data_IF_552248768761
#
_entry.id   IF_552248768761
#
_cell.length_a   1.000
_cell.length_b   1.000
_cell.length_c   1.000
_cell.angle_alpha   90.00
_cell.angle_beta   90.00
_cell.angle_gamma   90.00
#
_symmetry.space_group_name_H-M   'P 1'
#
loop_
_entity.id
_entity.type
_entity.pdbx_description
1 polymer ?
#
# COMPACT_ATOMS: atom_id res chain seq x y z
N UNK A 1 2.80 26.29 11.99
CA UNK A 1 3.03 24.70 11.69
C UNK A 1 4.31 24.33 12.17
N UNK A 2 3.77 23.96 13.29
CA UNK A 2 4.58 22.63 14.35
C UNK A 2 5.71 21.78 12.91
N UNK A 3 6.82 22.24 13.11
CA UNK A 3 7.83 21.11 12.28
C UNK A 3 7.70 19.93 13.65
N UNK A 4 6.56 18.92 13.25
CA UNK A 4 6.50 17.84 14.27
C UNK A 4 8.09 17.28 13.77
N UNK A 5 8.55 16.85 15.51
CA UNK A 5 9.66 16.01 15.17
C UNK A 5 9.88 14.88 14.57
N UNK A 6 10.84 14.98 13.66
CA UNK A 6 11.09 13.89 12.27
C UNK A 6 11.61 12.81 13.72
N UNK A 7 11.67 12.68 14.95
CA UNK A 7 12.47 11.68 15.62
C UNK A 7 11.28 11.00 16.53
N UNK A 8 9.89 11.49 15.99
CA UNK A 8 8.62 10.93 16.72
C UNK A 8 8.33 9.33 16.19
N UNK A 9 9.01 8.47 17.36
CA UNK A 9 8.99 7.32 17.61
C UNK A 9 7.25 6.49 17.40
N UNK A 10 6.82 5.86 16.47
CA UNK A 10 5.29 5.88 16.17
C UNK A 10 5.45 4.51 15.78
N UNK A 11 5.14 4.10 17.07
CA UNK A 11 4.63 2.24 17.05
C UNK A 11 3.47 1.63 16.32
N UNK A 12 3.30 0.92 15.52
CA UNK A 12 1.90 0.49 14.76
C UNK A 12 1.22 -0.47 16.12
N UNK A 13 -0.23 -0.51 15.95
CA UNK A 13 -0.92 -1.40 16.79
C UNK A 13 -0.20 -2.86 17.60
N UNK A 14 -0.05 -3.49 16.25
CA UNK A 14 1.12 -4.70 16.39
C UNK A 14 2.54 -4.38 16.82
N UNK A 15 2.96 -3.58 17.00
CA UNK A 15 4.67 -3.32 17.83
C UNK A 15 5.05 -4.74 18.65
N UNK A 16 4.35 -5.14 19.06
CA UNK A 16 4.74 -6.77 20.54
C UNK A 16 3.88 -7.62 20.25
N UNK A 17 3.81 -7.96 18.76
CA UNK A 17 3.50 -8.95 18.24
C UNK A 17 5.17 -9.78 17.69
N UNK A 18 4.92 -10.76 18.47
CA UNK A 18 5.81 -11.82 17.79
C UNK A 18 5.93 -13.14 17.10
N UNK A 19 6.67 -13.87 16.44
CA UNK A 19 6.42 -14.70 15.62
C UNK A 19 5.27 -14.87 14.39
N UNK A 20 4.65 -15.37 14.24
CA UNK A 20 3.32 -16.35 13.21
C UNK A 20 2.63 -15.22 13.19
N UNK A 21 2.51 -14.51 14.25
CA UNK A 21 1.48 -13.43 14.18
C UNK A 21 1.73 -12.21 14.12
N UNK A 22 3.24 -11.67 14.54
CA UNK A 22 4.12 -10.34 14.16
C UNK A 22 4.08 -10.71 12.54
N UNK A 23 4.16 -11.73 11.71
CA UNK A 23 4.01 -11.49 10.33
C UNK A 23 2.69 -11.66 9.49
N UNK A 24 2.10 -12.12 10.39
CA UNK A 24 0.58 -12.14 9.70
C UNK A 24 0.27 -10.58 9.76
N UNK A 25 0.23 -9.95 10.76
CA UNK A 25 -0.10 -8.31 11.29
C UNK A 25 0.62 -7.74 10.54
N UNK A 26 2.26 -7.70 9.78
CA UNK A 26 3.14 -6.59 9.12
C UNK A 26 2.63 -6.88 7.69
N UNK A 27 1.98 -8.55 7.07
CA UNK A 27 1.55 -8.63 6.08
C UNK A 27 0.47 -7.97 5.76
N UNK A 28 -0.54 -7.78 6.82
CA UNK A 28 -1.57 -6.84 6.72
C UNK A 28 -1.56 -5.74 6.77
N UNK A 29 -1.03 -5.04 7.14
CA UNK A 29 -0.32 -3.55 7.51
C UNK A 29 0.54 -3.20 6.12
N UNK A 30 1.51 -4.39 5.59
CA UNK A 30 2.04 -3.54 3.86
C UNK A 30 0.63 -3.20 3.09
N UNK A 31 -0.31 -4.32 3.10
CA UNK A 31 -1.32 -4.77 1.88
C UNK A 31 -2.84 -3.67 2.22
N UNK A 32 -2.92 -3.77 3.75
CA UNK A 32 -3.81 -2.66 3.84
C UNK A 32 -3.37 -1.16 3.93
N UNK A 33 -4.14 -0.46 3.37
CA UNK A 33 -2.95 1.13 3.15
C UNK A 33 -4.36 1.90 4.27
N UNK A 34 -5.32 1.17 4.52
CA UNK A 34 -6.65 1.76 5.12
C UNK A 34 -6.13 1.85 6.80
N UNK A 35 -6.67 2.93 7.74
CA UNK A 35 -6.20 3.17 9.11
C UNK A 35 -6.63 1.48 9.70
N UNK A 36 -5.89 1.10 10.94
CA UNK A 36 -6.52 -0.44 11.62
C UNK A 36 -6.98 0.48 12.45
N UNK A 37 -7.78 -0.40 13.66
CA UNK A 37 -8.46 -0.27 14.77
C UNK A 37 -7.63 0.63 15.48
N UNK A 38 -8.33 2.01 15.96
CA UNK A 38 -7.91 2.51 16.36
C UNK A 38 -7.05 3.86 16.28
N UNK A 39 -6.66 4.00 15.06
CA UNK A 39 -6.07 4.82 14.10
C UNK A 39 -6.96 6.03 13.38
N UNK A 40 -6.74 7.31 13.75
CA UNK A 40 -7.59 8.37 13.30
C UNK A 40 -7.14 8.67 11.77
N UNK A 41 -8.52 8.30 10.99
CA UNK A 41 -8.50 8.24 9.62
C UNK A 41 -9.25 9.66 9.02
N UNK A 42 -9.30 10.73 8.33
CA UNK A 42 -10.02 11.50 7.71
C UNK A 42 -10.98 10.55 6.98
N UNK A 43 -12.38 10.65 7.17
CA UNK A 43 -13.47 10.01 6.64
C UNK A 43 -13.66 10.38 5.52
N UNK A 44 -12.98 11.26 4.76
CA UNK A 44 -12.78 12.00 3.42
C UNK A 44 -12.03 11.23 2.16
N UNK A 45 -11.05 10.67 3.58
CA UNK A 45 -10.21 9.85 2.62
C UNK A 45 -10.37 8.31 2.22
N UNK A 46 -11.16 7.69 3.22
CA UNK A 46 -12.03 6.71 3.25
C UNK A 46 -13.25 6.74 2.04
N UNK A 47 -13.65 7.77 1.63
CA UNK A 47 -14.48 7.76 0.37
C UNK A 47 -14.01 8.15 -0.66
N UNK A 48 -12.80 8.60 -0.32
CA UNK A 48 -12.02 8.50 -1.87
C UNK A 48 -11.72 7.13 -2.31
N UNK A 49 -11.22 6.34 -1.07
CA UNK A 49 -11.26 4.96 -0.94
C UNK A 49 -12.04 3.92 -1.51
N UNK A 50 -12.95 4.11 -1.60
CA UNK A 50 -14.08 3.50 -2.36
C UNK A 50 -14.32 3.43 -3.43
N UNK A 51 -14.63 5.00 -3.92
CA UNK A 51 -14.60 5.03 -5.20
C UNK A 51 -13.89 4.71 -6.18
N UNK A 52 -12.88 4.35 -5.47
CA UNK A 52 -11.38 4.18 -6.42
C UNK A 52 -11.66 2.12 -6.19
N UNK A 53 -12.18 1.98 -5.28
CA UNK A 53 -12.68 0.31 -5.26
C UNK A 53 -13.22 0.00 -6.29
N UNK A 54 -14.64 0.64 -6.35
CA UNK A 54 -15.42 0.75 -7.46
C UNK A 54 -14.66 0.51 -9.12
N UNK A 55 -14.02 1.88 -9.11
CA UNK A 55 -13.60 1.80 -10.08
C UNK A 55 -12.48 0.77 -10.68
N UNK A 56 -12.02 0.21 -9.63
CA UNK A 56 -10.82 -1.25 -9.82
C UNK A 56 -11.84 -2.36 -10.07
N UNK A 57 -13.15 -2.26 -9.55
CA UNK A 57 -13.63 -4.11 -9.65
C UNK A 57 -14.09 -3.82 -11.26
N UNK A 58 -14.79 -2.47 -11.84
CA UNK A 58 -14.88 -2.23 -13.18
C UNK A 58 -13.64 -2.00 -14.17
N UNK A 59 -12.65 -2.02 -13.55
CA UNK A 59 -11.55 -1.90 -14.49
C UNK A 59 -10.60 -3.35 -14.80
N UNK A 60 -11.21 -4.10 -13.40
CA UNK A 60 -10.73 -5.82 -13.85
C UNK A 60 -11.86 -6.35 -14.58
N UNK A 61 -13.27 -6.01 -14.53
CA UNK A 61 -14.50 -6.37 -15.70
C UNK A 61 -13.74 -6.16 -16.74
N UNK A 62 -13.93 -4.89 -17.31
CA UNK A 62 -13.06 -4.66 -18.24
C UNK A 62 -11.20 -5.19 -19.41
N UNK A 63 -10.71 -5.32 -18.22
CA UNK A 63 -9.61 -5.99 -18.35
C UNK A 63 -9.70 -7.72 -19.18
N UNK A 64 -10.44 -8.12 -18.23
CA UNK A 64 -10.81 -10.01 -18.36
C UNK A 64 -11.85 -9.68 -19.41
N UNK A 65 -12.71 -8.60 -19.93
CA UNK A 65 -13.42 -8.79 -21.17
C UNK A 65 -12.27 -8.61 -22.38
N UNK A 66 -11.27 -8.43 -22.21
CA UNK A 66 -10.09 -7.84 -23.23
C UNK A 66 -10.29 -6.34 -23.97
N UNK A 67 -10.81 -5.55 -23.08
CA UNK A 67 -10.85 -4.17 -23.65
C UNK A 67 -10.39 -3.32 -23.03
N UNK A 68 -9.29 -3.22 -22.35
CA UNK A 68 -8.36 -2.80 -21.52
C UNK A 68 -7.40 -2.95 -22.21
N UNK A 69 -6.58 -1.73 -22.45
CA UNK A 69 -5.35 -1.20 -23.29
C UNK A 69 -4.58 -1.49 -21.95
N UNK A 70 -3.12 -2.41 -22.49
CA UNK A 70 -1.77 -2.31 -21.51
C UNK A 70 -2.15 -0.73 -20.55
N UNK A 71 -1.70 0.32 -21.36
CA UNK A 71 -1.85 1.69 -21.07
C UNK A 71 -2.83 2.29 -19.80
N UNK A 72 -4.55 1.98 -20.06
CA UNK A 72 -5.10 1.72 -19.04
C UNK A 72 -4.63 1.18 -17.48
N UNK A 73 -3.96 -0.04 -18.12
CA UNK A 73 -3.40 -1.24 -16.60
C UNK A 73 -2.91 -0.26 -16.20
N UNK A 74 -1.46 0.32 -16.79
CA UNK A 74 -0.72 1.06 -16.48
C UNK A 74 -1.30 2.79 -15.57
N UNK A 75 -2.09 2.79 -15.97
CA UNK A 75 -2.67 4.35 -15.50
C UNK A 75 -3.25 4.05 -13.91
N UNK A 76 -4.05 2.71 -14.24
CA UNK A 76 -4.65 2.21 -13.01
C UNK A 76 -3.90 1.88 -11.92
N UNK A 77 -2.80 1.20 -12.26
CA UNK A 77 -1.62 0.89 -11.01
C UNK A 77 -1.11 2.04 -10.71
N UNK A 78 -0.59 2.99 -11.55
CA UNK A 78 -0.38 4.18 -10.95
C UNK A 78 -1.02 5.31 -10.16
N UNK A 79 -2.69 4.88 -10.18
CA UNK A 79 -3.40 5.88 -10.06
C UNK A 79 -3.91 5.50 -8.33
N UNK A 80 -3.88 3.98 -8.61
CA UNK A 80 -4.15 3.44 -7.11
C UNK A 80 -2.49 3.95 -6.03
N UNK A 81 -1.16 3.95 -6.69
CA UNK A 81 -0.17 3.88 -6.40
C UNK A 81 0.11 5.42 -5.37
N UNK A 82 -0.78 6.57 -6.28
CA UNK A 82 -1.09 7.93 -5.74
C UNK A 82 -1.37 8.16 -4.62
N UNK A 83 -3.20 7.76 -4.68
CA UNK A 83 -3.95 7.29 -3.94
C UNK A 83 -3.62 7.15 -2.33
N UNK A 84 -2.39 5.61 -2.33
CA UNK A 84 -2.19 5.09 -1.55
C UNK A 84 -0.82 6.12 -1.01
N UNK A 85 -0.44 6.49 -1.51
CA UNK A 85 0.33 7.69 -0.56
C UNK A 85 0.04 8.27 0.01
N UNK A 86 -1.42 9.14 -0.58
CA UNK A 86 -2.13 9.94 0.35
C UNK A 86 -3.07 9.38 1.61
N UNK A 87 -3.19 8.02 1.04
CA UNK A 87 -4.17 7.23 2.97
C UNK A 87 -3.20 6.83 3.34
N UNK A 88 -1.82 6.74 3.22
CA UNK A 88 -1.18 5.58 4.41
C UNK A 88 -0.44 7.05 4.71
N UNK A 89 0.24 8.57 4.47
CA UNK A 89 0.02 9.64 5.17
C UNK A 89 -0.39 10.21 6.24
N UNK A 90 -2.33 10.06 5.78
CA UNK A 90 -2.79 10.64 6.52
C UNK A 90 -3.84 9.03 7.99
N UNK A 91 -3.45 8.30 7.53
CA UNK A 91 -3.78 6.86 8.16
C UNK A 91 -2.36 5.96 9.18
N UNK A 92 -1.26 6.01 8.23
CA UNK A 92 0.05 5.18 8.64
C UNK A 92 1.33 6.28 8.46
N UNK A 93 1.23 7.36 9.20
CA UNK A 93 2.63 7.98 8.96
C UNK A 93 3.68 7.80 8.99
N UNK A 94 4.25 6.39 9.14
CA UNK A 94 5.23 6.06 9.90
C UNK A 94 5.65 5.32 8.79
N UNK A 95 6.96 5.03 8.79
CA UNK A 95 8.23 3.62 8.41
C UNK A 95 9.23 2.74 8.83
N UNK A 96 9.48 1.85 8.89
CA UNK A 96 10.17 1.11 9.49
C UNK A 96 11.58 1.49 9.23
N UNK A 97 12.59 1.38 10.51
CA UNK A 97 13.65 1.94 10.27
C UNK A 97 14.52 0.32 10.53
N UNK A 98 15.64 0.41 9.58
CA UNK A 98 16.47 -0.33 9.78
C UNK A 98 16.26 -1.67 9.01
N UNK A 99 16.86 -2.81 9.84
CA UNK A 99 15.87 -4.23 8.76
C UNK A 99 14.86 -4.30 8.76
N UNK A 100 14.14 -4.98 7.67
CA UNK A 100 13.09 -5.26 7.48
C UNK A 100 12.39 -5.81 9.02
N UNK A 101 12.90 -7.07 9.08
CA UNK A 101 12.32 -7.68 10.66
C UNK A 101 13.20 -6.92 12.03
N UNK A 102 13.06 -5.43 11.69
CA UNK A 102 12.91 -4.65 13.14
C UNK A 102 11.63 -4.28 13.47
N UNK A 103 11.75 -3.40 14.90
CA UNK A 103 10.65 -2.98 15.55
C UNK A 103 10.60 -1.61 15.55
N UNK A 104 11.74 -0.59 14.81
CA UNK A 104 12.10 0.37 15.08
C UNK A 104 11.31 1.27 13.72
N UNK A 105 10.21 2.01 14.34
CA UNK A 105 8.99 2.88 13.46
C UNK A 105 9.44 4.21 13.39
N UNK A 106 10.13 5.16 12.48
CA UNK A 106 9.82 6.67 12.67
C UNK A 106 8.78 7.43 12.05
N UNK A 107 8.29 8.51 12.36
CA UNK A 107 7.48 8.99 11.53
C UNK A 107 7.74 9.07 9.76
N UNK A 108 7.22 8.84 8.77
CA UNK A 108 7.54 8.96 7.24
C UNK A 108 7.47 10.57 6.70
N UNK A 109 8.47 10.80 5.92
CA UNK A 109 8.43 12.18 5.01
C UNK A 109 7.49 11.43 4.02
N UNK A 110 6.79 12.79 3.40
CA UNK A 110 6.55 12.24 1.69
C UNK A 110 6.83 11.57 1.16
N UNK A 111 8.67 11.67 0.82
CA UNK A 111 9.14 10.65 -0.21
C UNK A 111 9.65 9.78 0.26
N UNK A 112 10.00 9.11 1.73
CA UNK A 112 9.57 7.90 1.78
C UNK A 112 8.26 7.37 1.98
N UNK A 113 7.05 8.03 1.94
CA UNK A 113 5.83 7.00 1.57
C UNK A 113 6.39 6.88 -0.18
N UNK A 114 6.29 8.11 -0.63
CA UNK A 114 6.57 7.54 -2.23
C UNK A 114 7.17 6.45 -2.16
N UNK A 115 8.26 6.42 -1.84
CA UNK A 115 8.94 5.45 -2.18
C UNK A 115 9.10 3.94 -1.74
N UNK A 116 8.18 4.10 -0.51
CA UNK A 116 7.77 2.72 -0.06
C UNK A 116 6.10 2.38 -0.58
N UNK A 117 5.52 3.09 -1.21
CA UNK A 117 4.52 2.55 -1.97
C UNK A 117 4.77 2.09 -3.54
N UNK A 118 5.38 2.89 -4.18
CA UNK A 118 6.23 2.36 -5.50
C UNK A 118 6.59 1.04 -5.02
N UNK A 119 7.54 1.01 -4.35
CA UNK A 119 8.35 0.08 -4.22
C UNK A 119 7.47 -1.11 -4.00
N UNK A 120 7.04 -1.28 -2.92
CA UNK A 120 5.57 -2.47 -2.67
C UNK A 120 5.11 -2.92 -4.09
N UNK A 121 4.18 -1.50 -4.73
CA UNK A 121 3.50 -2.04 -5.84
C UNK A 121 4.09 -2.73 -7.05
N UNK A 122 5.30 -2.15 -7.31
CA UNK A 122 5.93 -3.00 -8.43
C UNK A 122 6.65 -4.29 -7.65
N UNK A 123 6.57 -4.38 -6.71
CA UNK A 123 6.86 -5.80 -6.29
C UNK A 123 5.53 -6.70 -6.36
N UNK A 124 4.30 -6.35 -6.29
CA UNK A 124 3.33 -6.80 -6.37
C UNK A 124 2.92 -6.92 -7.67
N UNK A 125 3.37 -6.09 -8.53
CA UNK A 125 3.22 -6.20 -9.75
C UNK A 125 3.93 -7.23 -10.88
N UNK A 126 5.43 -7.24 -9.96
CA UNK A 126 6.40 -8.58 -10.84
C UNK A 126 6.38 -9.77 -10.03
N UNK A 127 5.41 -9.64 -9.08
CA UNK A 127 4.98 -11.00 -8.63
C UNK A 127 3.83 -11.80 -9.38
N UNK A 128 2.89 -10.62 -9.74
CA UNK A 128 1.82 -11.28 -10.49
C UNK A 128 2.41 -11.44 -11.69
N UNK A 129 3.40 -11.05 -12.37
CA UNK A 129 3.86 -10.96 -13.76
C UNK A 129 4.30 -12.41 -13.92
N UNK A 130 5.27 -12.58 -12.86
CA UNK A 130 6.20 -13.71 -13.22
C UNK A 130 4.63 -14.84 -12.74
N UNK A 131 3.94 -15.03 -11.98
CA UNK A 131 3.33 -15.90 -11.18
C UNK A 131 2.26 -16.45 -12.59
N UNK A 132 1.56 -15.29 -13.53
CA UNK A 132 0.87 -15.78 -14.36
C UNK A 132 1.74 -16.05 -15.28
N UNK A 133 2.93 -15.67 -15.97
CA UNK A 133 4.03 -16.24 -16.76
C UNK A 133 4.08 -17.99 -16.47
N UNK A 134 4.58 -18.20 -14.95
CA UNK A 134 5.16 -19.36 -14.86
C UNK A 134 4.20 -20.36 -15.24
N UNK A 135 2.52 -19.74 -14.87
CA UNK A 135 1.19 -20.81 -14.95
C UNK A 135 0.47 -20.92 -16.63
N UNK A 136 1.14 -20.10 -17.67
CA UNK A 136 1.13 -20.35 -18.85
C UNK A 136 0.22 -19.09 -18.89
N UNK A 137 -0.21 -18.33 -18.14
CA UNK A 137 -1.60 -17.60 -18.44
C UNK A 137 -1.13 -16.43 -19.54
N UNK A 138 0.27 -15.95 -19.50
CA UNK A 138 0.61 -14.99 -20.29
C UNK A 138 1.67 -15.67 -20.80
N UNK A 139 1.48 -15.02 -22.40
CA UNK A 139 2.61 -15.32 -23.43
C UNK A 139 3.13 -13.89 -24.07
N UNK A 140 4.30 -13.81 -24.04
CA UNK A 140 5.25 -12.86 -24.41
C UNK A 140 4.97 -12.75 -25.70
#
# INVERSE_FOLDING_TARGET
MTIADKTELRQPAYGNAHGLKWLAAEAWDHLWPWAGRGQPARKLIQGAGFALAIAATVAWVLAAMGRLEAGAIIGWWFGWSVLEVFVRLDAKPYVKEGPWWGHLYRRATVMDMICYVSFKNLLIGAVLFIGLKSIGALQV
#
